data_IF_970790302567
#
_entry.id   IF_970790302567
#
_cell.length_a   1.000
_cell.length_b   1.000
_cell.length_c   1.000
_cell.angle_alpha   90.00
_cell.angle_beta   90.00
_cell.angle_gamma   90.00
#
_symmetry.space_group_name_H-M   'P 1'
#
loop_
_entity.id
_entity.type
_entity.pdbx_description
1 polymer ?
#
# COMPACT_ATOMS: atom_id res chain seq x y z
N UNK A 1 8.53 -1.84 -56.24
CA UNK A 1 9.32 -1.32 -56.88
C UNK A 1 9.50 0.36 -57.38
N UNK A 2 10.54 1.13 -56.33
CA UNK A 2 10.70 2.13 -57.11
C UNK A 2 11.83 2.18 -55.77
N UNK A 3 12.52 2.47 -56.02
CA UNK A 3 13.68 3.47 -54.80
C UNK A 3 14.26 4.86 -54.93
N UNK A 4 14.35 5.29 -54.01
CA UNK A 4 14.98 6.44 -54.07
C UNK A 4 15.67 6.78 -52.85
N UNK A 5 17.38 6.46 -53.38
CA UNK A 5 18.43 6.65 -52.10
C UNK A 5 18.57 8.36 -52.15
N UNK A 6 18.95 8.32 -51.04
CA UNK A 6 19.35 9.68 -50.80
C UNK A 6 21.39 8.73 -49.89
N UNK A 7 22.31 9.48 -50.47
CA UNK A 7 23.32 9.35 -50.26
C UNK A 7 24.04 10.15 -49.48
N UNK A 8 24.79 10.65 -48.25
CA UNK A 8 25.60 11.56 -47.70
C UNK A 8 26.69 11.32 -46.90
N UNK A 9 27.98 12.00 -47.25
CA UNK A 9 28.65 11.28 -46.82
C UNK A 9 29.66 11.74 -45.95
N UNK A 10 29.94 11.30 -44.75
CA UNK A 10 30.83 11.11 -43.64
C UNK A 10 31.18 12.35 -42.60
N UNK A 11 31.43 13.02 -41.62
CA UNK A 11 32.43 13.31 -40.41
C UNK A 11 31.79 13.65 -38.95
N UNK A 12 31.84 13.14 -38.10
CA UNK A 12 33.02 11.89 -37.55
C UNK A 12 33.30 12.42 -36.16
N UNK A 13 32.10 11.95 -35.10
CA UNK A 13 32.28 12.13 -33.34
C UNK A 13 32.41 10.50 -33.29
N UNK A 14 33.44 9.76 -32.63
CA UNK A 14 32.99 8.71 -32.03
C UNK A 14 31.79 8.70 -30.91
N UNK A 15 30.97 7.97 -30.85
CA UNK A 15 29.90 7.28 -30.06
C UNK A 15 29.92 5.69 -29.74
N UNK A 16 30.81 5.22 -28.47
CA UNK A 16 31.04 3.84 -28.59
C UNK A 16 29.25 3.36 -28.27
N UNK A 17 28.38 2.84 -29.19
CA UNK A 17 27.24 2.42 -29.14
C UNK A 17 27.08 1.22 -27.70
N UNK A 18 27.16 0.64 -26.81
CA UNK A 18 26.77 -0.72 -26.07
C UNK A 18 25.17 -1.09 -27.03
N UNK A 19 25.79 -1.89 -27.39
CA UNK A 19 24.59 -3.22 -27.59
C UNK A 19 23.61 -4.01 -26.54
N UNK A 20 22.55 -3.40 -26.32
CA UNK A 20 21.67 -3.78 -25.35
C UNK A 20 21.11 -4.97 -26.30
N UNK A 21 21.04 -5.96 -25.77
CA UNK A 21 20.05 -7.17 -26.85
C UNK A 21 19.23 -7.63 -26.08
N UNK A 22 17.87 -6.95 -26.41
CA UNK A 22 16.70 -7.58 -25.52
C UNK A 22 16.51 -9.29 -25.76
N UNK A 23 15.97 -9.81 -24.79
CA UNK A 23 15.32 -11.29 -25.07
C UNK A 23 14.19 -11.31 -25.81
N UNK A 24 14.02 -12.20 -26.57
CA UNK A 24 12.66 -12.14 -27.88
C UNK A 24 11.90 -12.94 -26.74
N UNK A 25 11.00 -11.49 -26.99
CA UNK A 25 9.16 -12.17 -26.11
C UNK A 25 8.78 -13.56 -26.99
N UNK A 26 8.68 -14.65 -25.85
CA UNK A 26 8.08 -15.49 -26.02
C UNK A 26 6.26 -15.16 -25.37
N UNK A 27 5.53 -15.20 -26.62
CA UNK A 27 4.19 -14.49 -26.13
C UNK A 27 3.65 -15.70 -25.53
N UNK A 28 3.20 -15.36 -24.02
CA UNK A 28 2.62 -16.01 -23.19
C UNK A 28 0.61 -15.73 -23.33
N UNK A 29 0.64 -16.54 -24.01
CA UNK A 29 -1.47 -16.02 -23.95
C UNK A 29 -2.04 -16.98 -22.91
N UNK A 30 -2.00 -15.87 -21.64
CA UNK A 30 -2.82 -16.58 -20.09
C UNK A 30 -4.34 -16.61 -21.09
N UNK A 31 -5.39 -17.82 -20.81
CA UNK A 31 -6.10 -18.13 -21.32
C UNK A 31 -7.17 -17.64 -19.45
N UNK A 32 -8.20 -16.57 -19.77
CA UNK A 32 -8.80 -15.99 -18.84
C UNK A 32 -10.29 -16.91 -18.82
N UNK A 33 -10.20 -17.17 -17.45
CA UNK A 33 -11.27 -18.28 -17.30
C UNK A 33 -12.19 -17.32 -16.86
N UNK A 34 -13.89 -17.50 -17.67
CA UNK A 34 -14.91 -16.43 -17.13
C UNK A 34 -14.96 -17.08 -15.40
N UNK A 35 -15.45 -16.67 -14.48
CA UNK A 35 -15.83 -16.84 -12.89
C UNK A 35 -17.67 -16.56 -13.06
N UNK A 36 -17.98 -18.14 -13.16
CA UNK A 36 -19.55 -18.18 -13.59
C UNK A 36 -20.05 -18.61 -12.33
N UNK A 37 -19.68 -18.00 -11.18
CA UNK A 37 -20.12 -18.70 -9.68
C UNK A 37 -19.64 -17.13 -8.53
N UNK A 38 -21.25 -16.70 -8.61
CA UNK A 38 -21.35 -15.24 -7.85
C UNK A 38 -21.29 -15.53 -6.28
N UNK A 39 -20.27 -14.94 -5.64
CA UNK A 39 -19.46 -14.93 -4.03
C UNK A 39 -20.97 -14.62 -3.46
N UNK A 40 -21.17 -16.07 -2.58
CA UNK A 40 -22.55 -15.38 -1.54
C UNK A 40 -21.63 -14.99 -0.65
N UNK A 41 -22.27 -13.73 -0.32
CA UNK A 41 -21.42 -13.35 1.16
C UNK A 41 -22.27 -13.70 2.24
N UNK A 42 -21.99 -14.34 3.39
CA UNK A 42 -22.73 -14.73 4.48
C UNK A 42 -22.59 -14.21 5.99
N UNK A 43 -23.11 -12.80 6.48
CA UNK A 43 -22.78 -12.18 7.76
C UNK A 43 -22.60 -12.83 8.61
N UNK A 44 -21.79 -13.20 9.60
CA UNK A 44 -22.02 -13.49 10.94
C UNK A 44 -21.88 -12.73 12.04
N UNK A 45 -22.82 -12.17 12.78
CA UNK A 45 -22.88 -11.85 13.98
C UNK A 45 -22.61 -12.80 15.08
N UNK A 46 -21.00 -12.42 15.64
CA UNK A 46 -21.01 -13.45 17.04
C UNK A 46 -21.93 -13.38 17.94
N UNK A 47 -22.33 -14.13 18.39
CA UNK A 47 -23.74 -13.52 20.29
C UNK A 47 -22.68 -13.48 21.41
N UNK A 48 -23.16 -12.59 21.48
CA UNK A 48 -22.89 -11.77 22.76
C UNK A 48 -23.50 -12.78 23.95
N UNK A 49 -22.51 -13.93 24.51
CA UNK A 49 -22.88 -14.38 25.99
C UNK A 49 -23.26 -12.99 27.35
N UNK A 50 -24.15 -13.65 27.65
CA UNK A 50 -24.61 -12.68 28.74
C UNK A 50 -23.47 -12.61 29.88
N UNK A 51 -23.68 -11.06 30.56
CA UNK A 51 -22.46 -10.66 31.63
C UNK A 51 -22.63 -11.49 33.02
N UNK A 52 -21.81 -12.41 34.20
CA UNK A 52 -21.86 -12.69 34.92
C UNK A 52 -21.39 -11.44 36.40
N UNK A 53 -21.67 -11.38 37.27
CA UNK A 53 -21.04 -10.28 38.10
C UNK A 53 -19.68 -10.40 38.79
N UNK A 54 -18.71 -9.36 38.78
CA UNK A 54 -17.44 -9.52 39.61
C UNK A 54 -17.59 -9.16 40.94
N UNK A 55 -16.89 -10.04 41.89
CA UNK A 55 -16.51 -9.68 42.86
C UNK A 55 -15.73 -8.55 43.93
N UNK A 56 -15.57 -7.44 44.35
CA UNK A 56 -15.33 -6.47 44.55
C UNK A 56 -13.64 -6.84 46.26
N UNK A 57 -12.82 -5.47 46.21
CA UNK A 57 -11.83 -5.40 47.21
C UNK A 57 -10.79 -6.14 47.21
N UNK A 58 -9.33 -5.64 46.92
CA UNK A 58 -8.82 -5.12 48.06
C UNK A 58 -7.79 -4.27 47.13
N UNK A 59 -7.61 -3.14 47.60
CA UNK A 59 -6.64 -2.26 47.20
C UNK A 59 -6.14 -1.90 48.29
N UNK A 60 -4.37 -1.79 48.74
CA UNK A 60 -3.80 -1.22 49.21
C UNK A 60 -2.55 -2.35 50.09
N UNK A 61 -1.27 -2.46 48.43
CA UNK A 61 0.05 -2.32 49.49
C UNK A 61 0.79 -2.70 48.04
N UNK A 62 0.85 -1.42 47.22
CA UNK A 62 2.02 -1.20 46.32
C UNK A 62 2.74 0.01 46.24
N UNK A 63 2.46 0.90 47.27
CA UNK A 63 3.21 3.06 47.09
C UNK A 63 3.74 2.72 48.17
N UNK A 64 5.17 1.63 48.19
CA UNK A 64 6.78 1.70 49.13
C UNK A 64 7.92 1.42 48.19
N UNK A 65 7.64 0.62 46.77
CA UNK A 65 8.56 -0.19 46.44
C UNK A 65 9.47 1.47 44.89
N UNK A 66 8.24 2.10 44.48
CA UNK A 66 8.95 3.12 43.57
C UNK A 66 9.94 4.09 43.98
N UNK A 67 10.76 4.01 44.76
CA UNK A 67 11.77 4.82 45.32
C UNK A 67 13.65 4.83 45.07
N UNK A 68 13.33 2.86 44.62
CA UNK A 68 14.80 2.72 45.38
C UNK A 68 14.88 1.50 43.99
N UNK A 69 14.38 1.46 42.62
CA UNK A 69 14.53 0.94 41.52
C UNK A 69 14.54 1.70 40.49
N UNK A 70 15.65 2.51 40.54
CA UNK A 70 16.08 2.84 39.12
C UNK A 70 15.77 2.03 38.20
N UNK A 71 14.89 2.33 37.15
CA UNK A 71 14.34 1.84 35.98
C UNK A 71 16.05 1.80 35.07
N UNK A 72 17.12 0.47 35.01
CA UNK A 72 17.43 0.19 34.45
C UNK A 72 16.82 -0.60 32.79
N UNK A 73 16.83 0.35 31.88
CA UNK A 73 16.54 0.38 30.66
C UNK A 73 17.88 0.10 30.30
N UNK A 74 17.60 -1.54 30.03
CA UNK A 74 18.60 -2.31 29.52
C UNK A 74 18.67 -1.92 28.23
N UNK A 75 20.19 -1.68 27.57
CA UNK A 75 20.77 -1.23 26.98
C UNK A 75 19.65 -1.69 25.16
N UNK A 76 19.52 -1.28 24.10
CA UNK A 76 18.78 -1.73 22.99
C UNK A 76 20.19 -3.19 22.86
N UNK A 77 20.15 -3.99 22.48
CA UNK A 77 20.66 -5.53 21.79
C UNK A 77 20.81 -4.58 20.19
N UNK A 78 22.30 -4.25 19.90
CA UNK A 78 22.12 -3.79 18.97
C UNK A 78 22.41 -4.98 17.73
N UNK A 79 21.89 -4.66 16.51
CA UNK A 79 21.74 -6.10 15.14
C UNK A 79 23.54 -6.41 15.29
N UNK A 80 23.55 -7.17 14.36
CA UNK A 80 24.99 -7.98 14.52
C UNK A 80 25.80 -6.65 13.62
N UNK A 81 27.01 -6.62 13.82
CA UNK A 81 27.63 -5.89 13.14
C UNK A 81 28.28 -7.03 11.75
N UNK A 82 28.43 -5.97 11.13
CA UNK A 82 28.78 -6.65 9.12
C UNK A 82 27.95 -7.62 9.03
N UNK A 83 26.43 -7.74 9.83
CA UNK A 83 25.17 -8.14 8.35
C UNK A 83 25.05 -7.66 7.63
N UNK A 84 24.38 -8.53 6.60
CA UNK A 84 23.32 -7.94 5.29
C UNK A 84 21.90 -8.73 5.47
N UNK A 85 21.36 -7.95 4.16
CA UNK A 85 20.24 -8.48 3.99
C UNK A 85 20.08 -8.15 2.55
N UNK A 86 19.21 -9.13 1.50
CA UNK A 86 18.88 -9.33 0.78
C UNK A 86 17.74 -8.42 0.30
N UNK A 87 17.69 -7.92 -0.61
CA UNK A 87 16.89 -6.84 -0.97
C UNK A 87 15.55 -7.62 -1.28
N UNK A 88 14.83 -8.17 -0.35
CA UNK A 88 13.70 -8.96 -0.66
C UNK A 88 13.14 -8.67 0.77
N UNK A 89 11.59 -9.03 0.31
CA UNK A 89 10.54 -8.91 1.35
C UNK A 89 10.32 -10.36 2.14
N UNK A 90 9.86 -10.95 3.28
CA UNK A 90 9.33 -12.02 3.92
C UNK A 90 7.61 -11.60 4.16
N UNK A 91 6.88 -12.13 3.15
CA UNK A 91 5.45 -11.40 3.84
C UNK A 91 4.51 -12.82 4.39
N UNK A 92 4.69 -13.09 5.38
CA UNK A 92 4.21 -14.41 6.21
C UNK A 92 2.44 -13.80 6.30
N UNK A 93 1.65 -15.07 5.70
CA UNK A 93 0.47 -15.31 5.73
C UNK A 93 -0.45 -16.45 6.76
N UNK A 94 -1.08 -15.78 7.54
CA UNK A 94 -1.94 -17.07 8.32
C UNK A 94 -2.33 -17.99 7.40
N UNK A 95 -3.50 -17.59 6.57
CA UNK A 95 -3.63 -18.66 5.40
C UNK A 95 -3.21 -18.52 3.93
N UNK A 96 -3.68 -19.23 2.76
CA UNK A 96 -3.90 -18.72 1.57
C UNK A 96 -4.80 -17.76 1.01
N UNK A 97 -5.89 -17.49 1.65
CA UNK A 97 -6.92 -16.80 1.62
C UNK A 97 -7.20 -15.50 2.81
N UNK A 98 -6.22 -15.20 2.74
CA UNK A 98 -6.37 -14.56 4.30
C UNK A 98 -6.49 -13.05 3.35
N UNK A 99 -7.42 -12.60 4.43
CA UNK A 99 -7.85 -11.17 3.39
C UNK A 99 -6.89 -9.72 3.01
N UNK A 100 -5.75 -9.52 4.08
CA UNK A 100 -4.83 -8.47 3.39
C UNK A 100 -3.90 -8.84 2.57
N UNK A 101 -3.67 -10.02 2.26
CA UNK A 101 -2.25 -11.02 1.31
C UNK A 101 -2.44 -9.96 0.09
N UNK A 102 -4.07 -9.79 -0.46
CA UNK A 102 -3.64 -9.09 -1.79
C UNK A 102 -3.71 -7.66 -1.87
N UNK A 103 -3.30 -7.26 -0.51
CA UNK A 103 -3.41 -5.63 -0.39
C UNK A 103 -1.34 -5.54 -0.76
N UNK A 104 -0.87 -6.61 0.01
CA UNK A 104 0.35 -6.37 0.43
C UNK A 104 1.30 -7.07 -0.85
N UNK A 105 0.70 -8.01 -1.86
CA UNK A 105 1.12 -8.55 -3.14
C UNK A 105 0.76 -6.87 -3.96
N UNK A 106 0.27 -6.59 -4.20
CA UNK A 106 -0.64 -5.10 -4.90
C UNK A 106 0.73 -4.16 -4.59
N UNK A 107 0.66 -4.21 -3.36
CA UNK A 107 2.06 -2.58 -2.75
C UNK A 107 3.30 -3.16 -3.17
N UNK A 108 3.18 -4.51 -3.22
CA UNK A 108 4.29 -4.33 -3.55
C UNK A 108 5.10 -4.93 -5.01
N UNK A 109 3.87 -5.72 -5.92
CA UNK A 109 4.12 -5.57 -7.29
C UNK A 109 3.88 -4.42 -7.99
N UNK A 110 3.31 -3.47 -7.48
CA UNK A 110 3.27 -2.25 -7.91
C UNK A 110 4.98 -1.52 -8.12
N UNK A 111 5.24 -1.88 -7.07
CA UNK A 111 6.91 -1.34 -7.40
C UNK A 111 8.01 -2.27 -7.57
N UNK A 112 7.70 -3.31 -7.87
CA UNK A 112 8.53 -4.60 -8.62
C UNK A 112 9.46 -4.59 -7.52
N UNK A 113 9.08 -4.80 -5.90
CA UNK A 113 10.20 -5.03 -4.94
C UNK A 113 9.96 -6.42 -5.18
N UNK A 114 10.92 -7.83 -4.84
CA UNK A 114 11.01 -8.68 -4.31
C UNK A 114 10.63 -9.39 -3.60
N UNK A 115 9.55 -10.64 -3.34
CA UNK A 115 9.19 -10.94 -2.01
C UNK A 115 8.86 -12.49 -2.23
N UNK A 116 9.02 -12.64 -0.62
CA UNK A 116 8.49 -14.26 -0.95
C UNK A 116 7.43 -14.75 0.03
N UNK A 117 6.32 -15.53 -0.13
CA UNK A 117 5.12 -15.44 0.90
C UNK A 117 5.32 -16.59 1.68
N UNK A 118 5.16 -16.33 2.24
CA UNK A 118 5.25 -17.68 3.86
C UNK A 118 3.97 -18.28 4.25
N UNK A 119 3.05 -19.06 3.66
CA UNK A 119 1.97 -19.15 4.31
C UNK A 119 1.91 -20.37 5.91
N UNK A 120 1.66 -19.70 7.13
CA UNK A 120 2.08 -20.20 7.93
C UNK A 120 1.53 -21.23 8.33
N UNK A 121 0.04 -21.79 8.08
CA UNK A 121 -1.01 -22.89 8.83
C UNK A 121 -0.68 -23.95 7.39
N UNK A 122 -0.13 -23.58 6.54
CA UNK A 122 0.35 -24.64 5.35
C UNK A 122 1.82 -25.51 5.54
N UNK A 123 2.40 -24.77 6.46
CA UNK A 123 4.11 -25.16 6.86
C UNK A 123 4.25 -24.92 8.09
N UNK A 124 3.35 -25.62 8.86
CA UNK A 124 3.67 -25.25 10.37
C UNK A 124 5.20 -25.96 11.26
N UNK A 125 5.43 -25.21 11.41
CA UNK A 125 7.10 -25.27 12.36
C UNK A 125 8.25 -25.17 11.27
N UNK A 126 7.95 -24.55 10.18
CA UNK A 126 8.90 -24.87 8.91
C UNK A 126 9.78 -22.92 9.56
N UNK A 127 9.11 -22.48 9.81
CA UNK A 127 9.97 -20.46 10.09
C UNK A 127 11.05 -21.02 11.00
N UNK A 128 11.86 -21.82 10.23
CA UNK A 128 12.88 -21.49 11.19
C UNK A 128 14.37 -20.72 11.06
N UNK A 129 15.59 -20.79 12.01
CA UNK A 129 16.42 -19.92 11.68
C UNK A 129 17.27 -19.98 10.13
N UNK A 130 17.11 -21.08 9.71
CA UNK A 130 18.10 -21.43 8.50
C UNK A 130 16.89 -21.20 7.15
N UNK A 131 15.69 -20.13 7.57
CA UNK A 131 14.58 -20.11 6.22
C UNK A 131 14.92 -18.38 6.46
N UNK A 132 15.42 -18.09 7.42
CA UNK A 132 15.52 -16.18 7.51
C UNK A 132 17.39 -16.09 6.84
N UNK A 133 18.01 -16.81 7.35
CA UNK A 133 19.64 -16.05 7.25
C UNK A 133 20.40 -17.66 7.32
N UNK A 134 21.72 -16.91 7.06
CA UNK A 134 23.14 -17.69 6.86
C UNK A 134 24.29 -17.21 7.34
N UNK A 135 24.85 -17.34 8.23
CA UNK A 135 25.84 -17.05 9.27
C UNK A 135 25.65 -15.34 9.18
N UNK A 136 25.87 -14.22 8.24
CA UNK A 136 26.20 -12.68 8.55
C UNK A 136 25.17 -12.03 7.27
N UNK A 137 24.06 -13.37 6.53
CA UNK A 137 23.53 -13.26 5.13
C UNK A 137 22.26 -13.13 5.66
N UNK A 138 21.14 -12.30 5.85
CA UNK A 138 19.72 -12.63 5.99
C UNK A 138 19.17 -12.64 4.96
N UNK A 139 18.14 -13.83 4.46
CA UNK A 139 17.31 -13.40 3.17
C UNK A 139 16.74 -12.53 3.11
N UNK A 140 15.81 -11.84 3.65
CA UNK A 140 15.10 -10.35 3.61
C UNK A 140 14.78 -9.07 4.81
N UNK A 141 14.97 -8.05 3.96
CA UNK A 141 15.42 -6.99 3.87
C UNK A 141 14.21 -6.06 5.13
N UNK A 142 13.43 -7.01 4.85
CA UNK A 142 11.44 -6.06 5.64
C UNK A 142 10.86 -7.59 5.79
N UNK A 143 9.93 -7.56 7.15
CA UNK A 143 8.92 -8.35 7.10
C UNK A 143 7.30 -7.54 7.27
N UNK A 144 6.39 -8.63 6.63
CA UNK A 144 5.22 -7.99 6.70
C UNK A 144 4.57 -9.16 6.92
N UNK A 145 3.76 -8.94 8.08
CA UNK A 145 2.60 -9.92 8.20
C UNK A 145 1.05 -9.41 8.02
N UNK A 146 0.08 -10.39 7.41
CA UNK A 146 -1.09 -9.81 6.52
C UNK A 146 -1.85 -9.30 8.37
N UNK A 147 -1.61 -10.19 9.46
CA UNK A 147 -2.25 -9.89 10.39
C UNK A 147 -0.93 -9.92 11.50
N UNK A 148 -1.39 -9.41 13.04
CA UNK A 148 -0.84 -8.94 13.80
C UNK A 148 -0.05 -10.05 14.59
N UNK A 149 -1.55 -10.67 14.71
CA UNK A 149 -0.93 -12.55 15.16
C UNK A 149 -0.89 -13.29 14.54
N UNK A 150 -1.18 -13.55 13.24
CA UNK A 150 -1.33 -14.14 12.09
C UNK A 150 -2.52 -15.27 12.53
N UNK A 151 -3.67 -14.46 13.22
CA UNK A 151 -4.82 -15.17 13.63
C UNK A 151 -5.77 -15.81 12.40
N UNK A 152 -5.83 -17.33 12.93
CA UNK A 152 -6.87 -17.45 12.09
C UNK A 152 -7.85 -19.07 12.82
N UNK A 153 -9.01 -19.78 12.23
CA UNK A 153 -9.82 -20.18 12.52
C UNK A 153 -9.57 -21.80 11.75
N UNK A 154 -9.01 -22.78 12.19
CA UNK A 154 -8.85 -23.88 11.58
C UNK A 154 -10.23 -24.26 11.42
N UNK A 155 -11.18 -24.29 12.13
CA UNK A 155 -12.55 -25.07 12.80
C UNK A 155 -13.88 -24.15 12.65
N UNK A 156 -13.33 -22.96 12.32
CA UNK A 156 -14.11 -21.65 11.93
C UNK A 156 -14.70 -21.31 13.55
N UNK A 157 -14.34 -21.86 14.68
CA UNK A 157 -14.75 -21.12 15.89
C UNK A 157 -13.51 -20.83 16.72
N UNK A 158 -12.00 -21.62 16.90
CA UNK A 158 -10.70 -21.39 17.44
C UNK A 158 -9.85 -20.61 16.74
N UNK A 159 -9.76 -19.35 17.24
CA UNK A 159 -9.09 -18.61 16.63
C UNK A 159 -7.25 -18.98 17.49
N UNK A 160 -6.39 -19.30 16.82
CA UNK A 160 -5.18 -19.35 17.31
C UNK A 160 -4.42 -18.49 16.19
N UNK A 161 -2.61 -18.72 16.63
CA UNK A 161 -1.57 -18.20 15.58
C UNK A 161 -1.40 -19.09 14.91
N UNK A 162 -1.11 -18.67 13.46
CA UNK A 162 -0.51 -19.89 12.38
C UNK A 162 0.30 -20.02 12.46
N UNK A 163 1.68 -18.94 13.35
CA UNK A 163 3.34 -19.33 13.83
C UNK A 163 3.16 -20.23 15.06
N UNK A 164 3.67 -21.16 15.89
CA UNK A 164 3.93 -21.59 16.62
C UNK A 164 5.36 -20.38 17.03
N UNK A 165 5.34 -20.80 19.00
CA UNK A 165 6.00 -19.84 19.37
C UNK A 165 7.27 -19.87 19.05
N UNK A 166 7.64 -21.14 18.42
CA UNK A 166 9.21 -21.31 18.50
C UNK A 166 9.62 -20.65 17.11
N UNK A 167 8.87 -20.54 15.86
CA UNK A 167 8.53 -19.73 14.87
C UNK A 167 8.57 -18.27 14.80
N UNK A 168 7.57 -17.67 16.12
CA UNK A 168 7.66 -15.92 16.09
C UNK A 168 9.26 -15.90 17.12
N UNK A 169 9.83 -16.97 17.72
CA UNK A 169 11.06 -16.80 18.49
C UNK A 169 12.25 -16.59 17.34
N UNK A 170 11.89 -17.23 16.39
CA UNK A 170 12.94 -17.07 14.95
C UNK A 170 12.92 -15.84 14.64
N UNK A 171 11.58 -15.33 14.35
CA UNK A 171 10.78 -13.91 13.62
C UNK A 171 11.74 -12.76 14.35
N UNK A 172 11.35 -13.21 15.29
CA UNK A 172 12.02 -12.07 16.47
C UNK A 172 13.60 -11.79 16.40
N UNK A 173 14.29 -12.95 16.71
CA UNK A 173 15.35 -13.14 17.16
C UNK A 173 16.14 -12.68 15.61
N UNK A 174 15.51 -12.97 14.82
CA UNK A 174 16.11 -12.21 12.87
C UNK A 174 15.70 -10.96 13.02
N UNK A 175 14.88 -10.46 12.99
CA UNK A 175 14.68 -9.24 13.35
C UNK A 175 15.74 -8.11 14.52
N UNK A 176 15.57 -8.82 15.10
CA UNK A 176 16.86 -8.16 16.09
C UNK A 176 18.31 -8.12 15.75
N UNK A 177 18.52 -9.69 15.25
CA UNK A 177 20.00 -9.76 14.60
C UNK A 177 20.20 -9.18 13.41
N UNK A 178 19.36 -8.99 12.68
CA UNK A 178 19.77 -8.45 11.21
C UNK A 178 19.02 -6.61 10.93
N UNK A 179 18.53 -6.27 12.38
CA UNK A 179 17.53 -4.99 12.34
C UNK A 179 17.20 -4.75 11.33
N UNK A 180 15.89 -6.10 11.02
CA UNK A 180 14.99 -6.27 10.03
C UNK A 180 13.87 -5.56 10.97
N UNK A 181 13.00 -4.53 9.95
CA UNK A 181 11.71 -3.62 10.27
C UNK A 181 10.72 -5.12 10.18
N UNK A 182 9.52 -4.48 10.76
CA UNK A 182 8.18 -5.52 10.57
C UNK A 182 6.85 -5.07 10.31
N UNK A 183 6.09 -5.26 9.72
CA UNK A 183 5.05 -4.61 9.97
C UNK A 183 4.12 -5.68 9.74
N UNK A 184 2.23 -5.20 10.67
CA UNK A 184 1.52 -5.35 10.62
C UNK A 184 0.47 -5.14 9.68
N UNK A 185 0.32 -5.56 8.45
CA UNK A 185 -0.78 -4.73 7.53
C UNK A 185 -2.49 -4.66 8.08
N UNK A 186 -2.55 -6.01 8.93
CA UNK A 186 -3.99 -5.46 9.94
C UNK A 186 -3.28 -6.05 10.80
N UNK A 187 -4.51 -6.09 12.01
CA UNK A 187 -4.81 -6.69 12.85
C UNK A 187 -5.55 -6.46 14.59
N UNK A 188 -5.29 -7.21 15.14
CA UNK A 188 -5.86 -7.09 16.55
C UNK A 188 -4.89 -6.68 17.53
N UNK A 189 -5.58 -5.07 18.03
CA UNK A 189 -4.21 -4.50 19.15
C UNK A 189 -3.90 -5.15 20.23
N UNK A 190 -2.86 -5.47 20.56
CA UNK A 190 -1.94 -5.92 21.57
C UNK A 190 -0.46 -5.10 22.33
N UNK A 191 -0.58 -5.72 23.42
CA UNK A 191 0.61 -5.08 24.32
C UNK A 191 1.80 -5.32 23.44
N UNK A 192 2.23 -6.43 22.84
CA UNK A 192 3.46 -7.14 22.05
C UNK A 192 3.33 -6.05 20.56
N UNK A 193 2.26 -5.46 20.08
CA UNK A 193 1.99 -4.60 19.12
C UNK A 193 2.33 -3.07 19.14
N UNK A 194 2.43 -2.99 20.47
CA UNK A 194 2.37 -1.45 21.13
C UNK A 194 1.25 -1.26 21.61
N UNK A 195 0.12 -1.75 21.41
CA UNK A 195 -1.34 -0.70 22.09
C UNK A 195 -1.65 -1.70 23.43
N UNK A 196 -2.32 -0.73 23.98
CA UNK A 196 -3.79 -1.63 24.89
C UNK A 196 -4.63 -2.51 24.63
N UNK A 197 -5.10 -2.95 24.96
CA UNK A 197 -5.92 -3.79 24.56
C UNK A 197 -7.64 -2.73 24.22
N UNK A 198 -8.24 -3.10 22.68
CA UNK A 198 -9.39 -2.43 21.95
C UNK A 198 -10.10 -2.20 23.38
N UNK A 199 -10.93 -0.86 23.02
CA UNK A 199 -11.83 -0.72 24.24
C UNK A 199 -12.85 -1.16 22.87
N UNK A 200 -13.00 -0.94 21.81
CA UNK A 200 -13.92 -0.82 20.90
C UNK A 200 -13.25 -1.11 19.16
N UNK A 201 -14.53 -1.58 18.45
CA UNK A 201 -14.31 -1.70 17.48
C UNK A 201 -15.41 -1.62 16.13
N UNK A 202 -15.13 -1.49 14.86
CA UNK A 202 -16.43 -1.02 14.23
C UNK A 202 -15.95 -1.28 12.92
N UNK A 203 -17.45 -1.40 12.06
CA UNK A 203 -17.22 -1.49 10.52
C UNK A 203 -17.21 -0.27 10.35
N UNK A 204 -16.43 0.14 9.36
CA UNK A 204 -15.86 2.37 8.93
C UNK A 204 -16.78 2.12 7.59
N UNK A 205 -17.45 1.52 7.26
CA UNK A 205 -18.47 1.71 5.92
C UNK A 205 -19.75 2.53 6.39
N UNK A 206 -19.65 3.30 5.50
CA UNK A 206 -20.16 4.52 5.89
C UNK A 206 -20.36 5.82 6.91
N UNK A 207 -19.16 5.22 7.65
CA UNK A 207 -18.37 5.93 8.98
C UNK A 207 -17.30 5.49 9.07
N UNK A 208 -16.16 6.68 8.87
CA UNK A 208 -15.25 6.63 8.41
C UNK A 208 -14.07 7.07 9.82
N UNK A 209 -12.99 5.88 10.05
CA UNK A 209 -12.35 6.70 10.94
C UNK A 209 -11.15 7.01 10.76
N UNK A 210 -11.15 8.28 11.24
CA UNK A 210 -10.69 9.54 10.71
C UNK A 210 -9.59 9.82 11.44
N UNK A 211 -8.42 9.86 11.15
CA UNK A 211 -6.80 10.42 12.01
C UNK A 211 -6.42 11.36 11.72
N UNK A 212 -5.87 11.46 12.27
CA UNK A 212 -4.56 13.30 12.66
C UNK A 212 -3.04 12.62 12.73
N UNK A 213 -2.69 12.64 11.34
CA UNK A 213 -0.91 12.69 10.95
C UNK A 213 -0.08 13.49 12.30
N UNK A 214 0.99 12.36 12.95
CA UNK A 214 1.81 13.25 13.54
C UNK A 214 2.94 13.43 12.66
N UNK A 215 4.06 14.13 12.86
CA UNK A 215 5.90 14.52 12.24
C UNK A 215 6.33 13.27 12.21
N UNK A 216 6.15 12.07 13.09
CA UNK A 216 6.77 11.26 13.14
C UNK A 216 6.30 10.45 12.16
N UNK A 217 5.74 10.72 11.05
CA UNK A 217 4.76 9.89 9.78
C UNK A 217 5.67 10.43 8.95
N UNK A 218 5.91 11.57 8.54
CA UNK A 218 6.50 12.25 7.33
C UNK A 218 7.50 12.00 6.90
N UNK A 219 8.25 11.57 7.16
CA UNK A 219 9.76 10.88 6.48
C UNK A 219 9.71 9.66 5.49
N UNK A 220 8.31 8.81 6.16
CA UNK A 220 7.93 7.45 5.58
C UNK A 220 6.85 8.48 4.11
N UNK A 221 6.22 9.16 4.49
CA UNK A 221 4.90 9.69 3.60
C UNK A 221 5.01 10.80 2.83
N UNK A 222 6.33 11.30 2.24
CA UNK A 222 6.58 12.22 1.72
C UNK A 222 5.67 12.95 0.40
N UNK A 223 4.95 12.22 -0.02
CA UNK A 223 4.14 12.47 -0.98
C UNK A 223 2.35 12.76 -0.69
N UNK A 224 2.45 12.87 0.82
CA UNK A 224 1.27 12.82 1.79
C UNK A 224 1.36 14.62 1.99
N UNK A 225 0.03 14.95 1.62
CA UNK A 225 -0.20 16.60 2.71
C UNK A 225 -1.00 16.12 4.12
N UNK A 226 0.04 15.85 4.97
CA UNK A 226 -0.34 15.52 6.59
C UNK A 226 -1.50 16.42 7.21
N UNK A 227 -0.90 17.73 6.77
CA UNK A 227 -1.64 18.71 7.24
C UNK A 227 -3.26 18.44 7.72
N UNK A 228 -3.67 17.59 6.11
CA UNK A 228 -5.03 17.03 6.16
C UNK A 228 -5.33 15.59 6.80
N UNK A 229 -6.29 15.62 7.43
CA UNK A 229 -7.29 14.23 8.02
C UNK A 229 -6.79 13.08 6.97
N UNK A 230 -7.24 11.95 7.55
CA UNK A 230 -7.24 10.73 6.88
C UNK A 230 -8.18 10.01 7.33
N UNK A 231 -9.31 9.75 5.80
CA UNK A 231 -10.30 8.94 6.39
C UNK A 231 -9.67 7.05 5.96
N UNK A 232 -9.77 6.45 7.12
CA UNK A 232 -10.31 4.70 7.07
C UNK A 232 -11.69 4.24 6.79
N UNK A 233 -11.76 3.68 5.65
CA UNK A 233 -13.36 3.71 5.41
C UNK A 233 -13.68 1.80 4.75
N UNK A 234 -14.53 1.07 5.08
CA UNK A 234 -15.10 0.55 4.35
C UNK A 234 -14.18 -0.70 4.96
N UNK A 235 -14.08 -0.58 6.24
CA UNK A 235 -13.20 -2.06 6.87
C UNK A 235 -13.33 -1.72 8.27
N UNK A 236 -12.85 -2.86 8.69
CA UNK A 236 -13.01 -2.86 10.17
C UNK A 236 -11.80 -2.25 10.85
N UNK A 237 -12.39 -1.60 11.83
CA UNK A 237 -11.48 -0.54 12.77
C UNK A 237 -11.48 -1.17 13.83
N UNK A 238 -10.40 -0.97 14.80
CA UNK A 238 -10.16 -1.61 16.20
C UNK A 238 -9.72 0.06 16.60
N UNK A 239 -10.33 -0.05 17.96
CA UNK A 239 -9.82 1.53 18.69
C UNK A 239 -9.15 1.45 20.33
N UNK A 240 -7.22 1.95 19.86
CA UNK A 240 -6.91 1.21 20.87
C UNK A 240 -5.75 2.67 21.29
N UNK A 241 -5.63 2.65 22.75
CA UNK A 241 -4.69 3.40 23.10
C UNK A 241 -3.47 3.25 22.82
N UNK A 242 -2.50 3.67 22.73
CA UNK A 242 -0.87 3.01 22.44
C UNK A 242 -0.60 2.76 23.73
N UNK A 243 0.47 1.91 23.97
CA UNK A 243 0.65 1.30 25.33
C UNK A 243 1.39 2.09 26.29
N UNK A 244 2.75 2.67 25.30
CA UNK A 244 3.71 3.30 26.09
C UNK A 244 4.38 4.31 25.70
N UNK A 245 5.47 4.94 26.16
CA UNK A 245 6.06 5.93 25.39
C UNK A 245 7.48 5.11 23.91
N UNK A 246 7.34 4.10 24.50
CA UNK A 246 8.21 3.08 23.31
C UNK A 246 6.98 3.38 21.83
N UNK A 247 6.28 3.67 21.76
CA UNK A 247 5.33 3.61 21.13
C UNK A 247 4.81 4.78 20.19
N UNK A 248 5.52 4.85 19.08
CA UNK A 248 5.33 5.96 18.32
C UNK A 248 4.09 6.44 17.62
N UNK A 249 2.86 7.06 17.72
CA UNK A 249 1.98 6.86 17.62
C UNK A 249 2.24 7.82 15.94
N UNK A 250 1.92 7.38 14.73
CA UNK A 250 1.44 7.93 13.41
C UNK A 250 0.04 8.31 12.93
N UNK A 251 -0.78 8.14 13.22
CA UNK A 251 -1.88 8.76 12.89
C UNK A 251 -2.72 8.23 13.90
N UNK A 252 -3.81 8.96 14.52
CA UNK A 252 -4.67 8.95 15.63
C UNK A 252 -6.01 9.44 15.47
N UNK A 253 -7.01 8.86 15.98
CA UNK A 253 -8.47 9.70 16.37
C UNK A 253 -8.36 10.86 16.83
N UNK A 254 -9.24 11.67 17.14
CA UNK A 254 -9.55 12.66 18.44
C UNK A 254 -9.61 12.17 19.48
N UNK A 255 -10.15 11.25 20.06
CA UNK A 255 -10.04 10.14 21.24
C UNK A 255 -8.80 9.82 21.51
N UNK A 256 -7.84 9.77 20.85
CA UNK A 256 -6.48 9.36 20.98
C UNK A 256 -6.21 7.71 20.86
N UNK A 257 -7.04 7.22 19.78
CA UNK A 257 -6.76 6.04 19.44
C UNK A 257 -5.70 5.91 18.45
N UNK A 258 -4.62 5.21 18.36
CA UNK A 258 -3.64 5.04 17.17
C UNK A 258 -4.19 4.48 16.44
N UNK A 259 -4.38 4.69 15.45
CA UNK A 259 -5.12 3.82 14.16
C UNK A 259 -3.81 3.28 13.18
N UNK A 260 -2.46 3.73 13.53
CA UNK A 260 -1.08 3.11 12.86
C UNK A 260 -0.44 3.79 13.90
N UNK A 261 0.77 2.92 14.39
CA UNK A 261 1.69 3.14 15.56
C UNK A 261 2.96 2.52 15.37
N UNK A 262 3.98 2.52 15.44
CA UNK A 262 5.56 1.85 15.66
C UNK A 262 6.13 2.06 16.97
N UNK A 263 5.71 0.33 17.79
CA UNK A 263 6.66 0.16 18.28
C UNK A 263 8.35 -0.29 18.34
N UNK A 264 8.85 0.04 19.33
CA UNK A 264 10.58 0.05 19.51
C UNK A 264 10.65 -0.95 20.97
N UNK A 265 10.91 -1.77 20.11
CA UNK A 265 11.48 -3.26 21.71
C UNK A 265 12.97 -2.64 22.06
N UNK A 266 13.16 -3.34 23.06
CA UNK A 266 14.09 -3.13 24.15
C UNK A 266 15.50 -3.95 23.40
N UNK A 267 15.28 -5.17 22.08
CA UNK A 267 16.10 -5.63 21.49
C UNK A 267 16.52 -5.44 20.67
N UNK A 268 15.98 -3.78 20.20
CA UNK A 268 15.91 -3.23 19.30
C UNK A 268 15.02 -3.31 17.58
N UNK A 269 13.87 -4.58 18.15
CA UNK A 269 13.49 -4.52 16.89
C UNK A 269 12.16 -3.59 16.26
N UNK A 270 11.63 -3.00 15.22
CA UNK A 270 10.82 -2.03 15.30
C UNK A 270 9.54 -2.77 14.58
N UNK A 271 8.39 -2.68 14.89
CA UNK A 271 6.90 -3.34 14.37
C UNK A 271 6.29 -1.76 14.47
N UNK A 272 5.76 -1.50 13.28
CA UNK A 272 5.10 -1.17 12.85
C UNK A 272 3.30 -1.65 12.69
N UNK A 273 2.49 -1.42 13.00
CA UNK A 273 0.97 -2.15 12.58
C UNK A 273 -0.18 -0.54 13.16
N UNK A 274 -1.12 -1.62 11.61
CA UNK A 274 -2.20 -0.59 11.63
C UNK A 274 -3.39 -1.83 12.17
N UNK A 275 -4.79 -0.51 12.98
CA UNK A 275 -5.37 -1.57 13.78
C UNK A 275 -6.59 -1.54 12.88
N UNK A 276 -6.40 -1.69 11.81
CA UNK A 276 -8.02 -1.48 10.69
C UNK A 276 -7.24 -2.39 9.48
N UNK A 277 -8.57 -3.17 8.73
CA UNK A 277 -8.25 -3.85 7.20
C UNK A 277 -7.63 -2.91 6.32
N UNK A 278 -6.76 -3.74 5.56
CA UNK A 278 -6.59 -3.57 4.18
C UNK A 278 -6.88 -4.47 3.22
N UNK A 279 -7.12 -3.67 1.92
CA UNK A 279 -7.39 -4.53 0.48
C UNK A 279 -7.14 -3.42 -0.99
N UNK A 280 -6.97 -4.56 -1.68
CA UNK A 280 -6.09 -3.93 -2.87
C UNK A 280 -7.07 -2.58 -3.53
N UNK A 281 -8.44 -3.01 -3.17
CA UNK A 281 -9.39 -1.63 -4.22
C UNK A 281 -9.94 -0.22 -2.65
N UNK A 282 -9.06 -0.28 -1.56
CA UNK A 282 -9.44 0.69 -0.89
C UNK A 282 -8.70 1.54 -1.07
N UNK A 283 -9.02 2.93 -1.23
CA UNK A 283 -7.96 4.05 -1.37
C UNK A 283 -7.31 4.22 -0.18
N UNK A 284 -7.64 4.15 0.88
CA UNK A 284 -6.32 4.30 2.00
C UNK A 284 -5.21 3.07 2.33
N UNK A 285 -5.55 2.16 2.00
CA UNK A 285 -4.77 0.85 1.49
C UNK A 285 -3.33 1.14 0.10
N UNK A 286 -4.46 2.09 -0.74
CA UNK A 286 -3.06 2.41 -2.19
C UNK A 286 -2.34 3.29 -1.86
N UNK A 287 -3.12 4.38 -0.57
CA UNK A 287 -2.54 5.54 -0.28
C UNK A 287 -1.25 5.34 0.71
N UNK A 288 -1.42 4.56 1.69
CA UNK A 288 -0.52 3.65 2.84
C UNK A 288 1.12 3.39 1.76
N UNK A 289 0.39 2.27 0.72
CA UNK A 289 1.24 1.23 0.16
C UNK A 289 2.67 1.21 0.42
N UNK A 290 3.04 2.73 -0.71
CA UNK A 290 4.21 3.20 -1.08
C UNK A 290 4.82 3.04 0.44
N UNK A 291 4.42 4.03 1.44
CA UNK A 291 5.17 4.70 2.63
C UNK A 291 5.61 3.44 3.45
N UNK A 292 4.53 2.59 3.77
CA UNK A 292 4.32 1.45 4.52
C UNK A 292 6.31 0.80 4.18
N UNK A 293 5.89 0.07 2.65
CA UNK A 293 7.35 -0.76 1.41
C UNK A 293 8.73 0.08 2.13
N UNK A 294 8.16 1.54 2.20
CA UNK A 294 9.48 2.45 2.29
C UNK A 294 10.32 2.64 3.57
N UNK A 295 8.79 2.74 4.72
CA UNK A 295 9.92 2.53 5.93
C UNK A 295 10.12 1.39 6.19
N UNK A 296 9.66 -0.22 5.87
CA UNK A 296 10.26 -1.04 6.25
C UNK A 296 11.06 -1.31 5.49
N UNK A 297 11.79 -1.18 4.30
CA UNK A 297 13.13 -1.11 3.76
C UNK A 297 14.16 -0.14 4.36
N UNK A 298 13.77 0.56 5.09
CA UNK A 298 14.82 2.01 5.07
C UNK A 298 14.92 2.94 4.50
N UNK A 299 14.05 3.11 3.16
CA UNK A 299 14.24 3.97 2.02
C UNK A 299 14.97 3.33 0.45
N UNK A 300 15.56 2.04 1.26
CA UNK A 300 15.99 0.87 0.16
C UNK A 300 16.45 -0.21 -0.20
N UNK A 301 15.30 -0.73 -1.14
CA UNK A 301 14.60 -1.40 -1.44
C UNK A 301 14.70 -1.75 -3.14
N UNK A 302 14.70 -2.95 -3.73
CA UNK A 302 14.35 -2.72 -5.33
C UNK A 302 13.36 -2.58 -5.80
N UNK A 303 13.11 -1.58 -6.84
CA UNK A 303 11.85 -1.28 -7.16
C UNK A 303 11.71 0.17 -7.97
N UNK A 304 10.71 1.32 -8.23
CA UNK A 304 10.46 2.16 -9.08
C UNK A 304 8.79 2.17 -8.41
N UNK A 305 8.63 3.66 -7.98
CA UNK A 305 7.46 4.11 -8.16
C UNK A 305 6.93 4.90 -8.80
N UNK A 306 6.24 4.80 -10.18
CA UNK A 306 5.75 6.36 -10.81
C UNK A 306 4.16 6.03 -10.76
N UNK A 307 3.90 7.22 -10.85
CA UNK A 307 2.13 7.38 -10.82
C UNK A 307 2.31 8.24 -12.67
N UNK A 308 1.43 7.13 -13.33
CA UNK A 308 1.54 8.25 -14.52
C UNK A 308 -0.35 8.84 -14.98
N UNK A 309 -0.33 9.99 -15.09
CA UNK A 309 -1.67 10.55 -15.43
C UNK A 309 -1.83 10.45 -17.27
N UNK A 310 -2.78 9.66 -17.76
CA UNK A 310 -3.36 9.75 -19.48
C UNK A 310 -4.85 10.30 -19.19
N UNK A 311 -4.88 11.22 -19.66
CA UNK A 311 -6.40 11.20 -20.15
C UNK A 311 -6.95 11.14 -21.41
N UNK A 312 -7.20 10.04 -22.13
CA UNK A 312 -7.71 9.84 -23.16
C UNK A 312 -8.92 10.30 -23.44
N UNK A 313 -9.06 10.94 -25.17
CA UNK A 313 -10.52 11.88 -25.56
C UNK A 313 -11.08 10.74 -26.67
N UNK A 314 -11.47 10.24 -26.39
CA UNK A 314 -12.09 9.36 -27.82
C UNK A 314 -13.15 10.58 -28.73
N UNK A 315 -13.85 10.29 -29.92
CA UNK A 315 -14.87 10.92 -30.73
C UNK A 315 -14.34 12.22 -31.06
N UNK A 316 -13.11 13.01 -31.12
CA UNK A 316 -13.02 13.96 -31.70
C UNK A 316 -12.94 14.36 -32.69
N UNK A 317 -13.79 15.32 -33.36
CA UNK A 317 -14.64 15.63 -34.46
C UNK A 317 -16.29 15.22 -34.51
N UNK A 318 -16.21 14.02 -33.42
CA UNK A 318 -17.61 13.58 -33.89
C UNK A 318 -18.82 14.01 -32.91
N UNK A 319 -20.20 14.23 -33.77
CA UNK A 319 -21.67 14.38 -32.74
C UNK A 319 -21.51 12.88 -32.08
N UNK A 320 -22.18 12.88 -30.69
CA UNK A 320 -22.45 11.75 -30.41
C UNK A 320 -23.44 11.78 -29.68
N UNK A 321 -24.37 10.58 -29.75
CA UNK A 321 -26.11 10.61 -28.74
C UNK A 321 -25.95 11.03 -27.29
N UNK A 322 -26.44 11.87 -26.72
CA UNK A 322 -26.11 12.34 -25.51
C UNK A 322 -27.31 11.18 -24.60
N UNK A 323 -26.78 10.99 -23.57
CA UNK A 323 -28.21 9.84 -22.54
C UNK A 323 -29.05 11.16 -22.05
N UNK A 324 -30.03 11.45 -21.54
CA UNK A 324 -30.96 10.69 -22.35
C UNK A 324 -31.31 10.29 -23.90
N UNK A 325 -31.22 11.59 -24.42
CA UNK A 325 -31.50 12.48 -25.58
C UNK A 325 -30.82 13.42 -25.66
N UNK A 326 -30.36 13.69 -27.32
CA UNK A 326 -30.19 14.64 -28.32
C UNK A 326 -29.04 14.58 -28.66
N UNK A 327 -27.79 15.32 -29.25
CA UNK A 327 -27.06 14.48 -30.39
C UNK A 327 -25.97 15.78 -30.11
N UNK A 328 -24.32 16.02 -29.13
CA UNK A 328 -23.86 17.09 -28.73
C UNK A 328 -22.46 16.75 -29.91
N UNK A 329 -21.98 18.10 -30.01
CA UNK A 329 -20.52 17.90 -30.71
C UNK A 329 -19.84 18.92 -30.26
N UNK A 330 -19.00 18.87 -30.05
CA UNK A 330 -17.84 19.84 -28.90
C UNK A 330 -17.71 21.09 -30.21
N UNK A 331 -17.97 22.51 -29.83
CA UNK A 331 -18.06 23.42 -31.13
C UNK A 331 -16.33 24.05 -30.22
N UNK A 332 -15.80 25.35 -31.49
CA UNK A 332 -14.92 25.91 -31.14
C UNK A 332 -14.56 26.52 -30.12
N UNK A 333 -15.45 26.72 -29.28
CA UNK A 333 -15.82 27.69 -27.60
C UNK A 333 -15.37 26.52 -26.60
N UNK A 334 -15.54 24.93 -27.03
CA UNK A 334 -15.41 23.95 -26.09
C UNK A 334 -14.03 23.82 -26.04
N UNK A 335 -13.25 23.28 -27.50
CA UNK A 335 -11.92 23.48 -27.55
C UNK A 335 -11.20 24.44 -27.23
N UNK A 336 -11.16 25.74 -27.27
CA UNK A 336 -10.83 26.77 -26.42
C UNK A 336 -10.64 26.82 -24.71
N UNK A 337 -11.51 26.12 -24.34
CA UNK A 337 -11.85 25.64 -22.73
C UNK A 337 -11.21 24.83 -22.35
N UNK A 338 -10.76 23.75 -23.16
CA UNK A 338 -10.00 22.45 -23.01
C UNK A 338 -8.64 23.25 -22.66
N UNK A 339 -8.12 24.04 -24.11
CA UNK A 339 -6.87 24.74 -24.32
C UNK A 339 -6.69 25.62 -23.05
N UNK A 340 -7.57 26.38 -22.85
CA UNK A 340 -7.22 27.25 -21.68
C UNK A 340 -7.44 26.06 -19.90
N UNK A 341 -7.52 25.05 -20.03
CA UNK A 341 -8.29 23.83 -18.73
C UNK A 341 -6.50 23.48 -18.34
N UNK A 342 -6.14 23.00 -20.46
CA UNK A 342 -4.73 22.28 -19.36
C UNK A 342 -3.90 22.97 -19.38
N UNK A 343 -3.46 24.38 -19.80
CA UNK A 343 -2.56 25.31 -19.64
C UNK A 343 -2.82 26.01 -18.13
N UNK A 344 -4.08 26.07 -17.51
CA UNK A 344 -4.16 25.96 -15.99
C UNK A 344 -3.62 24.65 -15.26
N UNK A 345 -3.96 23.66 -15.97
CA UNK A 345 -3.37 21.96 -14.76
C UNK A 345 -2.00 21.86 -14.76
N UNK A 346 -1.52 22.80 -16.04
CA UNK A 346 0.19 22.83 -15.95
C UNK A 346 0.86 23.74 -15.36
N UNK A 347 0.10 24.39 -14.80
CA UNK A 347 0.61 25.37 -13.73
C UNK A 347 0.92 24.87 -12.59
N UNK A 348 0.43 23.35 -12.47
CA UNK A 348 0.05 22.36 -10.68
C UNK A 348 2.17 21.54 -11.23
N UNK A 349 2.19 21.76 -10.06
CA UNK A 349 3.92 21.27 -9.67
C UNK A 349 3.84 19.40 -10.47
N UNK A 350 2.53 18.89 -9.84
CA UNK A 350 2.47 17.46 -10.71
C UNK A 350 1.47 17.24 -11.90
N UNK A 351 1.55 18.80 -12.71
CA UNK A 351 0.46 18.75 -13.74
C UNK A 351 1.50 19.49 -15.14
N UNK A 352 2.90 19.79 -14.49
CA UNK A 352 3.42 20.19 -15.91
C UNK A 352 3.70 19.43 -16.67
N UNK A 353 3.81 18.23 -17.17
CA UNK A 353 3.98 17.75 -18.07
C UNK A 353 2.26 16.86 -18.58
N UNK A 354 1.29 17.09 -18.20
CA UNK A 354 0.19 16.32 -18.66
C UNK A 354 -0.38 17.02 -19.97
N UNK A 355 -0.98 15.97 -20.42
CA UNK A 355 -1.87 17.08 -22.02
C UNK A 355 -2.88 15.60 -22.06
N UNK A 356 -4.10 16.25 -22.92
CA UNK A 356 -4.49 15.01 -23.75
C UNK A 356 -4.07 14.28 -24.29
N UNK A 357 -4.48 13.01 -24.67
CA UNK A 357 -4.18 11.91 -25.54
C UNK A 357 -5.46 11.91 -25.91
N UNK A 358 -5.51 12.24 -27.62
CA UNK A 358 -7.11 12.77 -28.44
C UNK A 358 -6.48 11.67 -29.33
N UNK A 359 -7.84 11.13 -29.63
CA UNK A 359 -8.72 10.36 -30.91
C UNK A 359 -9.59 11.23 -31.62
N UNK A 360 -8.75 11.68 -32.90
CA UNK A 360 -9.53 12.53 -33.85
C UNK A 360 -9.88 11.46 -34.96
N UNK A 361 -11.15 12.21 -34.98
CA UNK A 361 -11.86 10.96 -36.48
C UNK A 361 -11.96 11.97 -37.72
N UNK A 362 -11.36 11.37 -38.95
CA UNK A 362 -11.67 12.27 -39.92
C UNK A 362 -12.69 12.17 -40.35
N UNK A 363 -13.90 11.59 -40.06
CA UNK A 363 -15.21 11.60 -40.45
C UNK A 363 -15.81 12.79 -40.07
N UNK A 364 -15.38 12.93 -38.84
CA UNK A 364 -15.98 14.74 -38.24
C UNK A 364 -15.47 16.16 -38.89
N UNK A 365 -14.70 15.83 -40.12
CA UNK A 365 -14.04 17.08 -40.66
C UNK A 365 -14.17 16.78 -42.12
N UNK A 366 -15.27 15.91 -42.20
CA UNK A 366 -15.41 16.42 -43.89
C UNK A 366 -16.42 17.74 -44.10
N UNK A 367 -16.57 17.88 -45.27
CA UNK A 367 -16.89 19.20 -45.35
C UNK A 367 -18.24 19.20 -45.77
N UNK A 368 -18.73 19.50 -44.94
CA UNK A 368 -20.82 19.42 -45.14
C UNK A 368 -21.60 18.80 -44.00
N UNK A 369 -20.19 17.86 -43.37
CA UNK A 369 -21.04 16.75 -42.21
C UNK A 369 -21.67 17.27 -41.71
N UNK A 370 -21.13 18.68 -40.91
CA UNK A 370 -21.95 19.41 -39.36
C UNK A 370 -22.08 20.74 -40.14
N UNK A 371 -23.38 21.13 -39.94
CA UNK A 371 -24.04 22.69 -39.93
C UNK A 371 -23.27 23.26 -39.56
N UNK A 372 -22.88 24.67 -39.88
CA UNK A 372 -21.98 25.73 -38.71
C UNK A 372 -20.43 25.17 -38.35
N UNK A 373 -20.25 24.15 -39.07
CA UNK A 373 -18.50 23.87 -37.92
C UNK A 373 -17.91 24.79 -38.18
N UNK A 374 -18.23 25.48 -37.14
CA UNK A 374 -16.94 25.92 -36.24
C UNK A 374 -16.03 25.36 -35.45
N UNK A 375 -15.74 24.23 -35.35
CA UNK A 375 -14.75 23.73 -34.32
C UNK A 375 -13.59 23.02 -35.77
N UNK A 376 -13.83 22.33 -36.49
CA UNK A 376 -13.25 22.28 -37.41
C UNK A 376 -11.87 22.78 -37.65
N UNK A 377 -12.06 24.25 -38.80
CA UNK A 377 -11.21 25.43 -38.79
C UNK A 377 -10.82 25.93 -37.79
N UNK A 378 -11.32 25.89 -35.97
CA UNK A 378 -10.74 26.60 -35.13
C UNK A 378 -9.51 25.09 -34.89
N UNK A 379 -9.87 24.04 -34.43
CA UNK A 379 -8.71 23.26 -34.56
C UNK A 379 -7.75 23.04 -35.18
N UNK A 380 -7.72 23.68 -36.56
CA UNK A 380 -6.77 23.30 -37.41
C UNK A 380 -5.83 24.70 -37.01
N UNK A 381 -6.22 25.60 -36.36
CA UNK A 381 -5.53 27.27 -36.36
C UNK A 381 -4.74 26.76 -34.72
N UNK A 382 -5.42 26.33 -34.06
CA UNK A 382 -5.38 26.17 -32.28
C UNK A 382 -5.11 24.80 -31.85
N UNK A 383 -3.75 24.68 -32.23
CA UNK A 383 -3.27 23.11 -31.26
C UNK A 383 -3.26 22.84 -30.33
N UNK A 384 -4.11 21.67 -29.45
CA UNK A 384 -3.90 21.78 -27.73
C UNK A 384 -2.36 21.15 -27.47
#
# INVERSE_FOLDING_TARGET
MKTNTFSATNEGQGTKIIPVRFAPEAPVRIAVRPQTTALAWVPRKPAVAAYAPRPTLTLMVALIVAVLGGVFVKPAKAALTNSATDLAVLVVSATTNDAALPAIRQALDFLGTPYTVHIASAQPGSLTADKLFVGLRGFYSSVMLTDSQLAYSPDGTTWTSALNTAEWAALSQYEADFGVRQINWSGYPTPDSGFNWPTAAFDSTGNAAVGTWSAAAKPSFPYLVTANQFAVSNVWTYLATPLDTNTTVWLSDAEGHALIAVKKHADGREVLSLTFDNAPWLIHSTVLSHGLVTWANKGLFLGERHTYLSAQIDDVFLADEMWPAGEFRQSAKDWQAVINWQAAFRTRTLGKNFRYDMAFNGLGTVAGEYENDDLTPYVRTNKA
#
